data_IF_350908899582
#
_entry.id   IF_350908899582
#
_cell.length_a   1.000
_cell.length_b   1.000
_cell.length_c   1.000
_cell.angle_alpha   90.00
_cell.angle_beta   90.00
_cell.angle_gamma   90.00
#
_symmetry.space_group_name_H-M   'P 1'
#
loop_
_entity.id
_entity.type
_entity.pdbx_description
1 polymer ?
#
# COMPACT_ATOMS: atom_id res chain seq x y z
N UNK A 1 19.28 7.67 -25.02
CA UNK A 1 17.82 7.85 -25.33
C UNK A 1 17.80 9.50 -24.54
N UNK A 2 17.63 10.64 -25.28
CA UNK A 2 17.64 11.84 -24.40
C UNK A 2 16.56 12.30 -24.05
N UNK A 3 16.06 12.91 -23.29
CA UNK A 3 14.45 13.10 -22.69
C UNK A 3 14.33 14.59 -23.44
N UNK A 4 15.78 15.73 -23.78
CA UNK A 4 15.78 16.75 -24.47
C UNK A 4 14.91 16.27 -25.69
N UNK A 5 15.18 15.74 -26.31
CA UNK A 5 14.59 15.19 -27.64
C UNK A 5 13.29 14.97 -28.11
N UNK A 6 12.71 14.25 -26.86
CA UNK A 6 10.89 13.84 -26.89
C UNK A 6 10.21 15.44 -26.56
N UNK A 7 9.13 15.52 -27.51
CA UNK A 7 7.80 16.24 -27.26
C UNK A 7 7.45 15.49 -25.96
N UNK A 8 7.36 15.86 -25.08
CA UNK A 8 6.36 15.68 -23.93
C UNK A 8 5.06 15.73 -24.32
N UNK A 9 4.64 16.31 -24.87
CA UNK A 9 3.01 16.51 -24.84
C UNK A 9 2.38 15.09 -26.36
N UNK A 10 3.46 14.49 -26.52
CA UNK A 10 2.93 13.75 -27.30
C UNK A 10 3.00 11.93 -26.30
N UNK A 11 3.11 11.91 -25.28
CA UNK A 11 3.08 11.05 -24.06
C UNK A 11 1.57 10.66 -23.66
N UNK A 12 0.79 11.93 -23.79
CA UNK A 12 -0.81 11.89 -23.49
C UNK A 12 -1.47 10.88 -24.81
N UNK A 13 -0.84 11.21 -26.26
CA UNK A 13 -1.48 10.80 -27.12
C UNK A 13 -1.23 8.99 -27.05
N UNK A 14 -0.18 8.86 -26.95
CA UNK A 14 0.80 7.14 -26.88
C UNK A 14 -0.13 6.72 -25.60
N UNK A 15 -0.64 7.41 -24.33
CA UNK A 15 -1.31 6.48 -23.50
C UNK A 15 -2.69 6.56 -23.55
N UNK A 16 -3.36 7.41 -24.41
CA UNK A 16 -4.87 7.07 -24.85
C UNK A 16 -4.93 6.34 -26.31
N UNK A 17 -3.93 6.05 -26.71
CA UNK A 17 -4.04 5.00 -28.10
C UNK A 17 -3.70 3.99 -27.39
N UNK A 18 -3.05 3.33 -26.24
CA UNK A 18 -2.55 2.44 -25.87
C UNK A 18 -3.47 2.04 -24.86
N UNK A 19 -4.68 2.84 -24.06
CA UNK A 19 -5.49 2.53 -23.40
C UNK A 19 -7.08 1.87 -24.42
N UNK A 20 -6.81 2.70 -25.51
CA UNK A 20 -8.18 2.47 -26.42
C UNK A 20 -8.39 1.75 -27.44
N UNK A 21 -6.84 1.48 -28.34
CA UNK A 21 -6.66 0.49 -29.00
C UNK A 21 -7.34 0.57 -30.07
N UNK A 22 -7.75 2.05 -29.98
CA UNK A 22 -8.16 2.58 -31.49
C UNK A 22 -7.61 4.28 -31.82
N UNK A 23 -7.19 4.50 -32.85
CA UNK A 23 -6.90 5.95 -32.94
C UNK A 23 -7.94 7.31 -33.04
N UNK A 24 -9.65 6.22 -33.35
CA UNK A 24 -10.38 7.37 -33.29
C UNK A 24 -10.73 7.74 -31.70
N UNK A 25 -10.98 6.63 -31.38
CA UNK A 25 -11.29 6.53 -29.91
C UNK A 25 -10.67 7.61 -28.92
N UNK A 26 -9.01 7.35 -29.47
CA UNK A 26 -7.99 8.14 -28.24
C UNK A 26 -8.68 9.72 -29.17
N UNK A 27 -8.87 9.96 -29.98
CA UNK A 27 -9.20 11.45 -30.44
C UNK A 27 -9.92 12.07 -30.19
N UNK A 28 -11.66 10.71 -29.68
CA UNK A 28 -11.88 11.61 -29.12
C UNK A 28 -12.14 11.11 -27.80
N UNK A 29 -11.38 10.75 -26.77
CA UNK A 29 -10.86 11.11 -25.35
C UNK A 29 -10.41 12.25 -25.39
N UNK A 30 -9.28 12.29 -25.94
CA UNK A 30 -8.11 13.66 -25.80
C UNK A 30 -9.25 15.01 -26.96
N UNK A 31 -10.43 14.59 -27.23
CA UNK A 31 -10.77 15.98 -27.90
C UNK A 31 -9.55 16.79 -29.36
N UNK A 32 -8.99 15.65 -29.80
CA UNK A 32 -8.60 16.47 -30.86
C UNK A 32 -8.99 15.90 -32.31
N UNK A 33 -8.19 15.83 -33.60
CA UNK A 33 -8.55 15.46 -34.17
C UNK A 33 -8.35 13.98 -34.67
N UNK A 34 -8.65 12.94 -35.41
CA UNK A 34 -7.73 11.60 -35.83
C UNK A 34 -6.39 12.10 -36.17
N UNK A 35 -6.39 12.76 -37.28
CA UNK A 35 -5.00 13.15 -37.84
C UNK A 35 -4.29 13.90 -36.65
N UNK A 36 -4.64 14.01 -35.97
CA UNK A 36 -3.40 14.83 -35.10
C UNK A 36 -3.28 13.67 -34.25
N UNK A 37 -3.88 12.78 -34.07
CA UNK A 37 -3.04 11.42 -33.23
C UNK A 37 -2.58 10.71 -33.80
N UNK A 38 -2.68 10.69 -35.11
CA UNK A 38 -1.85 9.94 -36.26
C UNK A 38 -0.24 11.10 -36.45
N UNK A 39 -0.26 11.77 -36.09
CA UNK A 39 0.62 12.70 -36.36
C UNK A 39 1.37 12.83 -35.36
N UNK A 40 1.04 12.68 -34.19
CA UNK A 40 1.73 12.38 -32.77
C UNK A 40 2.55 11.24 -32.62
N UNK A 41 1.63 10.06 -33.41
CA UNK A 41 2.39 8.81 -33.04
C UNK A 41 3.48 8.65 -34.24
N UNK A 42 3.21 9.41 -35.34
CA UNK A 42 4.48 9.42 -36.37
C UNK A 42 5.43 9.99 -35.59
N UNK A 43 5.54 11.23 -35.28
CA UNK A 43 6.71 11.64 -34.37
C UNK A 43 7.51 10.57 -33.36
N UNK A 44 6.59 9.74 -32.46
CA UNK A 44 6.76 9.04 -31.83
C UNK A 44 7.57 8.28 -31.93
N UNK A 45 7.09 7.42 -33.32
CA UNK A 45 7.49 6.39 -33.98
C UNK A 45 9.60 6.25 -34.66
N UNK A 46 9.00 7.93 -34.75
CA UNK A 46 10.69 8.37 -35.51
C UNK A 46 11.40 8.56 -34.09
N UNK A 47 10.78 8.91 -33.45
CA UNK A 47 12.18 9.11 -31.95
C UNK A 47 12.30 7.63 -31.60
N UNK A 48 11.37 6.86 -31.26
CA UNK A 48 11.73 5.43 -31.11
C UNK A 48 12.47 4.56 -31.97
N UNK A 49 12.43 4.82 -32.67
CA UNK A 49 12.69 3.79 -34.10
C UNK A 49 12.12 2.40 -33.94
N UNK A 50 10.49 2.74 -33.30
CA UNK A 50 9.48 1.43 -33.07
C UNK A 50 8.21 2.06 -33.67
N UNK A 51 7.72 1.26 -34.23
CA UNK A 51 6.17 1.51 -35.05
C UNK A 51 5.02 1.63 -33.47
N UNK A 52 5.29 1.10 -32.42
CA UNK A 52 4.56 1.62 -31.27
C UNK A 52 3.15 0.87 -31.21
N UNK A 53 2.77 0.70 -32.25
CA UNK A 53 1.68 -0.04 -32.85
C UNK A 53 1.33 -0.39 -33.47
N UNK A 54 0.99 -1.77 -34.38
CA UNK A 54 0.76 -2.22 -35.44
C UNK A 54 -0.67 -2.62 -35.16
N UNK A 55 -1.40 -2.57 -36.64
CA UNK A 55 -2.86 -2.96 -37.07
C UNK A 55 -3.25 -4.49 -36.45
N UNK A 56 -4.09 -4.48 -35.94
CA UNK A 56 -4.97 -5.71 -35.48
C UNK A 56 -6.54 -5.38 -35.42
N UNK A 57 -7.05 -5.96 -36.57
CA UNK A 57 -8.21 -6.14 -37.09
C UNK A 57 -9.15 -4.54 -37.30
N UNK A 58 -9.73 -3.98 -36.74
CA UNK A 58 -10.08 -2.76 -37.03
C UNK A 58 -9.53 -1.78 -35.89
N UNK A 59 -8.60 -2.43 -35.04
CA UNK A 59 -8.35 -1.75 -33.71
C UNK A 59 -6.47 -1.45 -34.32
N UNK A 60 -5.93 -1.32 -32.82
CA UNK A 60 -4.22 -1.32 -33.13
C UNK A 60 -3.90 -1.89 -31.99
N UNK A 61 -2.86 -2.95 -32.00
CA UNK A 61 -2.11 -3.57 -30.77
C UNK A 61 -0.48 -2.94 -30.43
N UNK A 62 0.07 -2.96 -29.51
CA UNK A 62 1.41 -2.16 -28.82
C UNK A 62 2.00 -3.06 -29.34
N UNK A 63 3.31 -2.79 -29.27
CA UNK A 63 4.46 -3.33 -29.75
C UNK A 63 4.95 -3.92 -28.47
N UNK A 64 6.01 -5.14 -28.48
CA UNK A 64 6.80 -4.89 -27.08
C UNK A 64 7.26 -3.61 -25.96
N UNK A 65 8.35 -2.64 -27.26
CA UNK A 65 8.66 -1.42 -27.26
C UNK A 65 7.51 -0.51 -26.26
N UNK A 66 6.13 -0.46 -26.94
CA UNK A 66 5.11 0.12 -26.21
C UNK A 66 4.72 -0.57 -24.81
N UNK A 67 4.37 -1.59 -24.68
CA UNK A 67 4.27 -2.36 -23.02
C UNK A 67 5.12 -2.08 -22.71
N UNK A 68 6.52 -2.19 -22.93
CA UNK A 68 7.57 -1.86 -22.01
C UNK A 68 7.41 -0.47 -21.33
N UNK A 69 7.62 0.63 -22.11
CA UNK A 69 7.75 1.83 -22.25
C UNK A 69 6.22 2.54 -20.99
N UNK A 70 5.00 2.10 -20.92
CA UNK A 70 4.18 2.54 -20.64
C UNK A 70 3.74 2.92 -19.49
N UNK A 71 4.13 1.48 -18.76
CA UNK A 71 4.50 1.80 -17.26
C UNK A 71 4.98 3.40 -16.99
N UNK A 72 6.18 3.52 -17.32
CA UNK A 72 6.85 4.78 -16.58
C UNK A 72 6.49 5.83 -17.56
N UNK A 73 5.64 5.95 -18.74
CA UNK A 73 5.23 7.11 -19.46
C UNK A 73 3.41 7.23 -18.44
N UNK A 74 2.77 6.10 -17.92
CA UNK A 74 1.57 6.37 -17.09
C UNK A 74 2.08 7.31 -15.38
N UNK A 75 3.49 6.65 -15.32
CA UNK A 75 4.09 6.99 -13.51
C UNK A 75 4.55 8.63 -13.47
N UNK A 76 4.86 9.27 -15.24
CA UNK A 76 5.34 10.06 -15.24
C UNK A 76 4.09 11.26 -15.81
N UNK A 77 3.47 10.84 -15.89
CA UNK A 77 1.77 11.33 -16.66
C UNK A 77 0.94 11.88 -15.10
N UNK A 78 0.76 10.85 -14.25
CA UNK A 78 -0.06 10.91 -13.13
C UNK A 78 1.01 11.50 -12.40
N UNK A 79 2.12 11.72 -12.37
CA UNK A 79 2.76 12.81 -11.27
C UNK A 79 2.78 14.43 -11.62
N UNK A 80 2.78 14.77 -12.98
CA UNK A 80 2.51 15.31 -13.80
C UNK A 80 1.07 15.97 -13.47
N UNK A 81 -0.19 14.95 -13.47
CA UNK A 81 -1.29 15.58 -13.10
C UNK A 81 -1.34 16.13 -12.00
N UNK A 82 -1.24 15.44 -11.15
CA UNK A 82 -1.02 15.70 -9.35
C UNK A 82 -0.45 16.96 -9.43
N UNK A 83 0.85 17.01 -10.18
CA UNK A 83 1.70 18.81 -9.79
C UNK A 83 0.58 19.52 -9.98
N UNK A 84 -0.01 19.04 -11.15
CA UNK A 84 -1.25 20.57 -11.45
C UNK A 84 -1.94 20.83 -10.62
N UNK A 85 -2.60 19.51 -10.48
CA UNK A 85 -3.99 19.61 -9.54
C UNK A 85 -3.69 20.42 -8.00
N UNK A 86 -2.22 20.20 -7.52
CA UNK A 86 -2.05 21.02 -6.07
C UNK A 86 -2.22 22.53 -6.10
N UNK A 87 -2.59 22.42 -7.18
CA UNK A 87 -2.63 24.54 -7.02
C UNK A 87 -4.34 24.84 -7.46
N UNK A 88 -5.29 23.41 -7.19
CA UNK A 88 -6.44 23.68 -7.13
C UNK A 88 -7.18 23.25 -5.70
N UNK A 89 -8.24 23.63 -5.27
CA UNK A 89 -8.91 23.21 -4.60
C UNK A 89 -9.35 21.25 -4.81
N UNK A 90 -9.09 20.70 -3.70
CA UNK A 90 -8.71 19.24 -4.32
C UNK A 90 -10.62 18.66 -3.99
N UNK A 91 -11.42 18.43 -4.75
CA UNK A 91 -12.63 17.90 -5.23
C UNK A 91 -12.61 16.50 -5.06
N UNK A 92 -12.70 15.75 -4.33
CA UNK A 92 -12.83 14.06 -4.26
C UNK A 92 -13.75 13.66 -5.00
N UNK A 93 -14.56 13.85 -5.02
CA UNK A 93 -15.76 13.65 -5.62
C UNK A 93 -15.44 13.78 -7.77
N UNK A 94 -14.36 14.64 -7.60
CA UNK A 94 -14.13 14.77 -9.13
C UNK A 94 -13.13 14.19 -9.82
N UNK A 95 -11.91 13.74 -8.50
CA UNK A 95 -10.71 13.36 -8.91
C UNK A 95 -10.62 12.17 -9.23
N UNK A 96 -9.40 12.21 -10.14
CA UNK A 96 -8.85 10.78 -10.63
C UNK A 96 -7.90 10.88 -9.97
N UNK A 97 -7.50 11.33 -8.91
CA UNK A 97 -5.86 11.21 -8.34
C UNK A 97 -5.60 9.71 -8.18
N UNK A 98 -4.54 9.26 -8.23
CA UNK A 98 -3.66 7.89 -8.03
C UNK A 98 -2.91 8.35 -6.40
N UNK A 99 -2.89 7.90 -5.73
CA UNK A 99 -2.41 7.74 -4.21
C UNK A 99 -1.38 6.02 -4.00
N UNK A 100 -0.35 6.30 -3.85
CA UNK A 100 0.42 5.01 -3.87
C UNK A 100 0.89 5.00 -2.26
N UNK A 101 0.52 4.06 -1.21
CA UNK A 101 0.66 3.96 0.12
C UNK A 101 1.76 2.96 0.13
N UNK A 102 2.52 3.23 0.92
CA UNK A 102 2.99 1.98 1.86
C UNK A 102 2.28 1.84 3.05
N UNK A 103 1.87 -0.17 3.28
CA UNK A 103 1.77 -0.31 4.83
C UNK A 103 2.15 -1.87 4.36
N UNK A 104 2.54 -2.39 5.76
CA UNK A 104 2.54 -3.96 6.02
C UNK A 104 1.10 -4.38 6.19
N UNK A 105 0.67 -5.60 6.22
CA UNK A 105 -0.34 -6.41 6.25
C UNK A 105 -1.34 -6.06 6.90
N UNK A 106 -0.81 -5.80 8.39
CA UNK A 106 -1.51 -5.16 9.57
C UNK A 106 -2.37 -4.35 9.05
N UNK A 107 -1.89 -2.95 8.57
CA UNK A 107 -1.87 -1.69 8.26
C UNK A 107 -2.81 -1.76 7.33
N UNK A 108 -2.75 -2.45 6.16
CA UNK A 108 -3.72 -2.62 4.91
C UNK A 108 -4.95 -3.49 5.55
N UNK A 109 -4.82 -4.73 6.17
CA UNK A 109 -6.21 -4.48 6.54
C UNK A 109 -7.09 -3.64 7.50
N UNK A 110 -6.47 -3.43 8.64
CA UNK A 110 -7.03 -2.34 8.89
C UNK A 110 -7.74 -0.98 8.63
N UNK A 111 -6.87 -0.59 7.23
CA UNK A 111 -7.26 0.80 7.06
C UNK A 111 -8.31 0.14 5.73
N UNK A 112 -7.65 -0.59 4.70
CA UNK A 112 -8.15 -0.59 3.50
C UNK A 112 -9.60 -0.96 3.01
N UNK A 113 -10.27 -1.94 3.59
CA UNK A 113 -11.60 -2.10 4.08
C UNK A 113 -13.03 -0.64 3.97
N UNK A 114 -12.13 0.03 5.19
CA UNK A 114 -12.78 1.03 5.63
C UNK A 114 -12.71 2.43 4.63
N UNK A 115 -11.39 2.56 4.13
CA UNK A 115 -10.30 3.16 3.12
C UNK A 115 -11.78 3.50 1.46
N UNK A 116 -11.30 1.81 1.45
CA UNK A 116 -12.58 1.98 0.18
C UNK A 116 -14.40 2.34 0.43
N UNK A 117 -14.67 1.85 1.26
CA UNK A 117 -16.23 1.52 1.58
C UNK A 117 -16.20 3.54 1.33
N UNK A 118 -15.39 4.20 2.20
CA UNK A 118 -15.75 5.71 2.07
C UNK A 118 -15.62 6.31 1.01
N UNK A 119 -14.72 5.49 -0.04
CA UNK A 119 -14.11 6.03 -1.45
C UNK A 119 -15.45 5.78 -2.22
N UNK A 120 -16.09 4.38 -2.19
CA UNK A 120 -16.99 4.44 -3.08
C UNK A 120 -17.93 5.60 -3.39
N UNK A 121 -18.47 6.24 -1.89
CA UNK A 121 -19.32 7.43 -2.26
C UNK A 121 -18.59 8.97 -2.10
N UNK A 122 -17.44 9.32 -1.53
CA UNK A 122 -16.76 10.69 -1.37
C UNK A 122 -16.00 11.04 -2.59
N UNK A 123 -15.50 9.73 -3.50
CA UNK A 123 -13.88 10.04 -4.62
C UNK A 123 -13.98 8.72 -5.19
N UNK A 124 -15.30 8.67 -6.11
CA UNK A 124 -14.86 6.89 -6.82
C UNK A 124 -14.47 7.09 -7.97
N UNK A 125 -13.75 8.38 -8.27
CA UNK A 125 -12.52 8.71 -9.41
C UNK A 125 -10.94 8.39 -8.64
N UNK A 126 -10.36 8.39 -7.71
CA UNK A 126 -9.33 8.52 -7.14
C UNK A 126 -9.05 6.94 -6.82
N UNK A 127 -8.03 7.08 -7.15
CA UNK A 127 -7.07 5.24 -6.94
C UNK A 127 -6.55 5.16 -5.84
N UNK A 128 -6.30 3.99 -5.15
CA UNK A 128 -5.17 3.75 -3.81
C UNK A 128 -4.75 2.19 -4.51
N UNK A 129 -3.20 2.76 -4.63
CA UNK A 129 -2.27 1.76 -4.53
C UNK A 129 -1.65 1.52 -3.34
N UNK A 130 -1.72 0.03 -2.85
CA UNK A 130 -1.07 -0.50 -2.17
C UNK A 130 0.22 -1.05 -1.59
N UNK A 131 1.19 -1.07 -1.35
CA UNK A 131 2.52 -1.49 -1.61
C UNK A 131 2.89 -1.97 -0.15
N UNK A 132 4.15 -3.03 -0.05
CA UNK A 132 4.81 -2.90 0.69
C UNK A 132 6.20 -2.52 0.80
N UNK A 133 6.82 -1.40 0.94
CA UNK A 133 7.90 -0.91 0.72
C UNK A 133 8.94 -1.77 2.14
N UNK A 134 10.14 -1.66 1.99
CA UNK A 134 10.98 -2.11 2.67
C UNK A 134 11.58 -0.74 3.44
N UNK A 135 11.63 -0.69 4.62
CA UNK A 135 11.45 0.09 5.56
C UNK A 135 12.70 0.81 5.44
N UNK A 136 13.75 0.56 5.14
CA UNK A 136 15.19 1.28 4.77
C UNK A 136 14.67 2.17 3.35
N UNK A 137 13.79 1.90 3.04
CA UNK A 137 13.66 2.39 1.38
C UNK A 137 12.14 3.67 1.26
N UNK A 138 11.67 3.56 2.86
CA UNK A 138 10.94 4.59 2.63
C UNK A 138 10.42 5.84 2.73
N UNK A 139 12.04 6.41 3.38
CA UNK A 139 12.30 7.70 3.45
C UNK A 139 12.55 8.02 1.78
N UNK A 140 13.31 7.34 1.32
CA UNK A 140 14.02 7.30 -0.84
C UNK A 140 12.50 7.52 -1.22
N UNK A 141 11.79 6.58 -0.79
CA UNK A 141 10.49 6.34 -2.51
C UNK A 141 9.41 7.35 -1.73
N UNK A 142 9.26 8.24 -0.47
CA UNK A 142 8.55 9.17 -0.35
C UNK A 142 9.42 10.36 -0.50
N UNK A 143 10.79 10.68 -0.59
CA UNK A 143 11.44 12.05 -0.68
C UNK A 143 11.39 11.93 -2.23
N UNK A 144 11.48 10.64 -3.58
CA UNK A 144 11.14 11.03 -4.70
C UNK A 144 9.47 10.91 -5.30
N UNK A 145 8.99 11.11 -4.30
CA UNK A 145 7.37 10.97 -4.96
C UNK A 145 7.17 9.49 -5.46
N UNK A 146 7.51 8.56 -4.99
CA UNK A 146 6.50 7.14 -5.59
C UNK A 146 5.99 6.84 -4.47
N UNK A 147 5.67 6.96 -3.37
CA UNK A 147 5.17 7.01 -2.44
C UNK A 147 4.40 8.76 -2.43
N UNK A 148 3.45 8.43 -1.76
CA UNK A 148 3.05 9.94 -1.25
C UNK A 148 2.54 9.55 0.22
N UNK A 149 2.14 8.32 0.81
CA UNK A 149 2.04 7.87 2.41
C UNK A 149 2.80 6.70 2.91
N UNK A 150 2.89 7.08 3.69
CA UNK A 150 3.44 5.20 4.66
C UNK A 150 2.57 5.28 6.08
N UNK A 151 2.01 4.21 6.06
CA UNK A 151 2.36 3.32 7.28
C UNK A 151 2.94 2.46 7.79
N UNK A 152 3.88 2.94 9.10
CA UNK A 152 4.92 2.33 9.38
C UNK A 152 4.46 2.14 10.81
N UNK A 153 5.61 1.40 11.78
CA UNK A 153 5.73 1.56 12.90
C UNK A 153 6.78 2.69 13.38
N UNK A 154 6.57 3.51 14.29
CA UNK A 154 7.05 4.57 14.28
C UNK A 154 8.92 4.58 14.32
N UNK A 155 9.28 5.70 14.27
CA UNK A 155 11.15 5.34 14.42
C UNK A 155 11.97 5.66 13.03
N UNK A 156 10.79 5.84 11.99
CA UNK A 156 11.57 6.62 10.30
C UNK A 156 11.84 7.61 10.52
N UNK A 157 13.06 7.44 10.41
CA UNK A 157 14.01 8.96 10.14
C UNK A 157 14.35 9.14 9.02
N UNK A 158 14.20 10.88 8.59
CA UNK A 158 14.41 11.76 7.43
C UNK A 158 14.29 13.23 7.59
N UNK A 159 14.87 13.59 7.41
CA UNK A 159 15.24 14.77 7.15
C UNK A 159 13.92 15.98 6.80
N UNK A 160 13.35 14.87 5.48
CA UNK A 160 12.15 16.07 5.29
C UNK A 160 10.74 15.11 5.27
N UNK A 161 10.46 14.19 6.39
CA UNK A 161 9.78 13.32 6.86
C UNK A 161 9.00 14.08 7.81
N UNK A 162 7.95 14.71 7.31
CA UNK A 162 6.26 14.68 8.15
C UNK A 162 5.68 13.31 8.90
N UNK A 163 5.57 13.67 10.06
CA UNK A 163 4.77 12.44 10.87
C UNK A 163 3.19 12.54 11.65
N UNK A 164 2.71 11.59 11.72
CA UNK A 164 1.30 11.79 13.18
C UNK A 164 0.83 10.26 13.05
N UNK A 165 0.85 10.63 14.70
CA UNK A 165 0.48 9.38 15.39
C UNK A 165 -0.74 8.82 14.74
N UNK A 166 -1.09 7.89 14.16
CA UNK A 166 -2.16 7.31 13.37
C UNK A 166 -3.24 6.65 14.68
N UNK A 167 -2.51 5.47 15.12
CA UNK A 167 -2.89 4.12 16.24
C UNK A 167 -2.04 3.38 16.97
N UNK A 168 -2.40 3.25 18.35
CA UNK A 168 -1.68 2.31 19.28
C UNK A 168 -2.32 0.94 18.82
N UNK A 169 -1.88 -0.20 18.51
CA UNK A 169 -2.82 -1.25 18.05
C UNK A 169 -1.88 -2.70 19.34
N UNK A 170 -3.01 -3.36 20.34
CA UNK A 170 -2.80 -4.11 21.08
C UNK A 170 -2.08 -5.04 20.14
N UNK A 171 -1.75 -6.28 21.09
CA UNK A 171 -1.44 -7.79 20.44
C UNK A 171 -1.94 -8.53 21.41
N UNK A 172 -2.71 -9.83 20.59
CA UNK A 172 -3.22 -10.80 21.32
C UNK A 172 -2.33 -12.41 20.96
N UNK A 173 -2.52 -13.43 21.84
CA UNK A 173 -1.95 -14.32 21.08
C UNK A 173 -3.45 -15.41 21.02
N UNK A 174 -3.22 -15.95 20.34
CA UNK A 174 -4.31 -16.57 19.20
C UNK A 174 -4.08 -18.03 19.10
N UNK A 175 -5.14 -18.81 19.71
CA UNK A 175 -4.91 -20.65 18.78
C UNK A 175 -6.37 -20.82 18.26
N UNK A 176 -6.03 -22.55 18.06
CA UNK A 176 -7.15 -22.79 17.21
C UNK A 176 -8.31 -22.83 18.68
N UNK A 177 -9.48 -22.87 18.30
CA UNK A 177 -10.97 -23.27 19.10
C UNK A 177 -10.69 -24.86 19.54
N UNK A 178 -10.17 -25.75 19.29
CA UNK A 178 -10.17 -27.03 19.79
C UNK A 178 -8.47 -27.22 20.16
N UNK A 179 -7.57 -26.23 20.53
CA UNK A 179 -6.79 -26.55 21.27
C UNK A 179 -6.13 -26.72 22.26
N UNK A 180 -5.78 -27.87 22.79
CA UNK A 180 -5.88 -28.64 24.28
C UNK A 180 -5.96 -27.90 25.38
N UNK A 181 -5.24 -26.46 25.37
CA UNK A 181 -5.33 -25.11 26.06
C UNK A 181 -6.46 -24.00 26.03
N UNK A 182 -7.38 -24.30 24.89
CA UNK A 182 -8.11 -23.27 24.49
C UNK A 182 -9.38 -22.99 25.96
N UNK A 183 -9.27 -23.90 26.40
CA UNK A 183 -10.56 -23.70 27.98
C UNK A 183 -9.67 -23.21 29.02
N UNK A 184 -8.34 -22.95 29.33
CA UNK A 184 -7.56 -22.56 30.61
C UNK A 184 -7.06 -21.26 30.43
N UNK A 185 -6.84 -20.29 31.45
CA UNK A 185 -6.50 -18.77 31.09
C UNK A 185 -5.04 -18.83 30.58
N UNK A 186 -4.83 -18.04 29.95
CA UNK A 186 -2.98 -18.09 29.35
C UNK A 186 -2.32 -17.49 30.28
N UNK A 187 -1.35 -18.05 30.93
CA UNK A 187 -0.67 -17.63 32.06
C UNK A 187 0.92 -17.85 31.42
N UNK A 188 2.11 -17.17 31.60
CA UNK A 188 2.90 -16.75 31.39
C UNK A 188 4.00 -18.41 30.67
N UNK A 189 3.74 -19.00 31.75
CA UNK A 189 4.26 -20.17 31.99
C UNK A 189 3.34 -21.32 30.19
N UNK A 190 2.34 -21.08 30.68
CA UNK A 190 1.22 -21.96 29.07
C UNK A 190 1.90 -21.39 27.69
N UNK A 191 1.80 -20.02 27.51
CA UNK A 191 2.02 -18.77 26.61
C UNK A 191 3.82 -19.52 26.28
N UNK A 192 4.61 -19.76 27.20
CA UNK A 192 6.04 -20.23 26.92
C UNK A 192 5.85 -21.96 26.50
N UNK A 193 4.71 -22.73 26.47
CA UNK A 193 4.93 -24.02 26.17
C UNK A 193 4.29 -24.48 24.92
N UNK A 194 3.59 -22.99 24.17
CA UNK A 194 2.72 -22.93 22.89
C UNK A 194 4.24 -22.66 21.66
N UNK A 195 3.67 -23.75 20.57
CA UNK A 195 4.61 -23.76 19.32
C UNK A 195 3.92 -22.39 18.80
N UNK A 196 5.25 -21.47 19.25
CA UNK A 196 4.88 -20.10 18.65
C UNK A 196 5.29 -20.19 16.63
N UNK A 197 4.12 -19.55 16.15
CA UNK A 197 4.52 -18.74 14.53
C UNK A 197 5.21 -17.38 15.00
N UNK A 198 6.33 -17.02 14.19
CA UNK A 198 6.48 -15.49 14.45
C UNK A 198 6.49 -14.99 12.94
N UNK A 199 6.04 -13.83 13.08
CA UNK A 199 5.32 -13.10 11.72
C UNK A 199 6.17 -12.01 12.05
N UNK A 200 7.59 -11.96 10.86
CA UNK A 200 8.01 -11.01 10.35
C UNK A 200 8.64 -10.54 9.35
N UNK A 201 8.71 -9.72 8.59
CA UNK A 201 9.22 -9.27 6.74
C UNK A 201 10.67 -9.98 7.35
N UNK A 202 11.71 -9.18 7.92
CA UNK A 202 12.70 -9.49 8.28
C UNK A 202 13.18 -10.89 7.90
N UNK A 203 14.28 -11.34 7.47
CA UNK A 203 15.11 -12.80 7.09
C UNK A 203 15.22 -13.16 8.00
N UNK A 204 16.51 -12.25 8.98
CA UNK A 204 16.74 -12.55 10.25
C UNK A 204 16.53 -11.76 11.24
N UNK A 205 16.42 -11.57 12.89
CA UNK A 205 16.32 -11.25 13.92
C UNK A 205 15.18 -11.34 14.37
N UNK A 206 14.79 -10.81 15.76
CA UNK A 206 13.49 -11.20 16.38
C UNK A 206 12.44 -10.65 15.95
N UNK A 207 11.46 -11.09 15.50
CA UNK A 207 9.69 -10.89 15.74
C UNK A 207 9.57 -9.95 16.73
N UNK A 208 8.25 -9.28 16.92
CA UNK A 208 7.99 -8.52 17.93
C UNK A 208 7.32 -9.10 18.96
N UNK A 209 7.26 -10.48 19.10
CA UNK A 209 6.46 -11.09 20.24
C UNK A 209 7.89 -12.10 21.10
N UNK A 210 8.76 -12.13 19.87
CA UNK A 210 10.09 -12.93 20.53
C UNK A 210 10.77 -11.44 21.41
N UNK A 211 10.70 -10.26 20.82
CA UNK A 211 11.60 -9.16 21.45
C UNK A 211 10.19 -9.14 23.04
N UNK A 212 9.33 -8.87 23.13
CA UNK A 212 8.03 -9.23 24.43
C UNK A 212 8.16 -9.67 25.19
N UNK A 213 8.18 -10.90 24.75
CA UNK A 213 9.08 -12.40 25.56
C UNK A 213 10.50 -11.55 26.37
N UNK A 214 11.39 -11.50 25.40
CA UNK A 214 12.72 -11.29 25.92
C UNK A 214 12.72 -10.23 26.70
N UNK A 215 11.91 -9.71 26.67
CA UNK A 215 11.51 -8.08 27.90
C UNK A 215 11.46 -8.60 29.08
N UNK A 216 10.62 -9.86 29.04
CA UNK A 216 9.86 -10.03 30.53
C UNK A 216 11.26 -11.63 30.88
N UNK A 217 12.88 -11.61 30.38
CA UNK A 217 13.35 -12.40 30.88
C UNK A 217 13.13 -13.73 30.25
N UNK A 218 12.43 -14.00 29.07
CA UNK A 218 12.61 -15.54 28.86
C UNK A 218 12.74 -15.61 27.25
N UNK A 219 12.59 -16.64 26.56
CA UNK A 219 12.88 -16.83 25.29
C UNK A 219 12.18 -18.05 24.95
N UNK A 220 11.33 -17.65 23.48
CA UNK A 220 10.50 -18.61 22.74
C UNK A 220 11.42 -19.04 21.41
N UNK A 221 11.25 -20.33 20.99
CA UNK A 221 12.11 -20.54 19.56
C UNK A 221 10.66 -21.10 18.56
N UNK A 222 10.59 -19.96 17.90
CA UNK A 222 9.29 -19.92 16.94
C UNK A 222 9.78 -21.17 15.59
N UNK A 223 8.73 -22.28 15.66
CA UNK A 223 8.90 -23.57 14.65
C UNK A 223 8.21 -22.78 13.23
N UNK A 224 8.11 -21.57 13.03
CA UNK A 224 7.28 -21.16 12.02
C UNK A 224 8.22 -19.58 11.42
N UNK A 225 8.14 -19.13 10.59
CA UNK A 225 8.36 -17.64 10.54
C UNK A 225 8.00 -17.49 8.74
N UNK A 226 7.00 -16.29 9.15
CA UNK A 226 6.03 -15.42 7.97
C UNK A 226 6.15 -14.27 8.04
N UNK A 227 5.72 -13.54 6.57
CA UNK A 227 6.35 -12.54 6.66
C UNK A 227 5.12 -11.46 6.55
N UNK A 228 3.91 -12.27 6.55
CA UNK A 228 2.48 -11.67 7.28
C UNK A 228 1.13 -12.80 8.16
N UNK A 229 0.85 -11.83 8.52
CA UNK A 229 -0.25 -12.25 9.35
C UNK A 229 -1.24 -13.09 8.67
N UNK A 230 -1.98 -12.91 7.60
CA UNK A 230 -3.12 -13.63 7.46
C UNK A 230 -2.93 -15.48 6.80
N UNK A 231 -1.40 -15.59 6.19
CA UNK A 231 -1.60 -17.19 6.10
C UNK A 231 -1.02 -17.74 7.65
N UNK A 232 -0.13 -16.34 8.71
CA UNK A 232 0.20 -17.43 10.06
C UNK A 232 -1.26 -17.21 10.98
N UNK A 233 -2.88 -16.95 11.05
CA UNK A 233 -4.10 -16.93 11.15
C UNK A 233 -4.41 -18.43 10.68
N UNK A 234 -4.22 -18.51 9.31
CA UNK A 234 -5.24 -19.81 8.84
C UNK A 234 -4.38 -20.80 9.38
N UNK A 235 -2.97 -20.87 9.15
CA UNK A 235 -2.30 -22.01 9.83
C UNK A 235 -2.83 -22.69 11.15
N UNK A 236 -2.80 -21.05 11.89
CA UNK A 236 -3.58 -21.48 13.52
C UNK A 236 -4.55 -22.11 13.65
N UNK A 237 -5.84 -21.89 12.39
CA UNK A 237 -6.91 -22.32 12.65
C UNK A 237 -7.22 -23.66 11.89
N UNK A 238 -5.72 -24.27 11.36
CA UNK A 238 -5.59 -25.69 11.26
C UNK A 238 -4.64 -26.96 11.92
N UNK A 239 -4.27 -25.80 12.92
CA UNK A 239 -3.03 -26.60 13.57
C UNK A 239 -3.44 -26.50 15.33
N UNK A 240 -2.74 -26.92 16.27
CA UNK A 240 -2.02 -26.78 17.53
C UNK A 240 -1.09 -25.73 17.60
N UNK A 241 -0.12 -24.65 16.44
CA UNK A 241 0.25 -23.50 16.53
C UNK A 241 -0.31 -22.52 17.31
N UNK A 242 0.88 -21.62 17.55
CA UNK A 242 0.32 -20.19 18.34
C UNK A 242 0.49 -19.01 17.15
N UNK A 243 -0.11 -17.50 17.48
CA UNK A 243 0.54 -16.46 16.98
C UNK A 243 0.20 -15.52 17.54
N UNK A 244 1.04 -14.92 17.67
CA UNK A 244 0.75 -13.04 18.27
C UNK A 244 0.72 -12.25 17.09
N UNK A 245 -0.75 -11.74 17.19
CA UNK A 245 -0.79 -10.83 16.37
C UNK A 245 -1.41 -9.68 16.49
N UNK A 246 -2.11 -8.71 16.06
CA UNK A 246 -2.85 -7.61 16.08
C UNK A 246 -4.19 -7.82 16.70
N UNK A 247 -4.85 -7.11 17.85
CA UNK A 247 -6.04 -8.00 18.22
C UNK A 247 -6.72 -7.47 17.21
N UNK A 248 -7.13 -6.48 16.53
CA UNK A 248 -8.02 -6.70 15.17
C UNK A 248 -8.26 -7.51 14.62
N UNK A 249 -6.94 -7.82 14.33
CA UNK A 249 -7.08 -8.93 12.68
C UNK A 249 -7.58 -10.30 13.15
N UNK A 250 -7.13 -10.97 14.66
CA UNK A 250 -7.55 -12.18 15.42
C UNK A 250 -8.82 -12.06 15.65
N UNK A 251 -9.77 -11.16 16.21
CA UNK A 251 -10.83 -11.11 16.96
C UNK A 251 -12.06 -11.55 16.79
N UNK A 252 -12.18 -11.35 15.26
CA UNK A 252 -13.19 -11.94 14.43
C UNK A 252 -12.76 -13.38 13.64
N UNK A 253 -11.79 -13.65 13.59
CA UNK A 253 -10.51 -15.00 12.73
C UNK A 253 -11.44 -16.49 13.16
N UNK A 254 -12.11 -16.72 13.75
CA UNK A 254 -12.56 -17.84 14.09
C UNK A 254 -11.56 -19.14 14.96
N UNK A 255 -10.58 -18.16 16.05
CA UNK A 255 -9.93 -18.94 16.69
C UNK A 255 -9.93 -18.05 18.02
N UNK A 256 -9.05 -18.90 19.04
CA UNK A 256 -9.42 -18.32 20.26
C UNK A 256 -8.15 -17.63 20.94
N UNK A 257 -8.53 -16.16 21.41
CA UNK A 257 -8.05 -14.93 21.61
C UNK A 257 -7.68 -14.84 22.86
N UNK A 258 -6.36 -14.69 23.71
CA UNK A 258 -6.17 -14.67 25.07
C UNK A 258 -5.50 -12.99 24.76
N UNK A 259 -5.66 -12.56 25.95
CA UNK A 259 -4.24 -11.15 25.99
C UNK A 259 -3.30 -11.27 26.86
N UNK A 260 -2.12 -10.96 25.97
CA UNK A 260 -0.63 -11.24 26.37
C UNK A 260 -0.30 -11.67 27.88
N UNK A 261 0.62 -12.34 28.58
CA UNK A 261 0.58 -12.28 29.82
C UNK A 261 1.78 -11.67 30.32
N UNK A 262 2.31 -10.63 29.44
CA UNK A 262 3.39 -9.89 29.34
C UNK A 262 2.83 -8.53 29.47
N UNK A 263 3.89 -8.10 30.36
CA UNK A 263 4.09 -6.25 30.27
C UNK A 263 4.48 -5.79 28.83
N UNK A 264 4.10 -5.68 28.13
CA UNK A 264 4.45 -4.70 26.55
C UNK A 264 3.69 -3.61 26.86
N UNK A 265 4.50 -2.73 25.37
CA UNK A 265 3.82 -1.20 25.18
C UNK A 265 3.11 -1.62 23.63
N UNK A 266 2.23 -1.30 23.04
CA UNK A 266 1.14 -1.49 21.96
C UNK A 266 2.38 -1.30 21.11
N UNK A 267 2.11 -1.20 19.63
CA UNK A 267 3.13 -0.72 18.63
C UNK A 267 2.46 0.13 17.94
N UNK A 268 2.83 1.27 18.12
CA UNK A 268 2.56 2.78 17.62
C UNK A 268 2.51 2.78 15.87
N UNK A 269 1.68 2.88 15.33
CA UNK A 269 0.93 2.87 13.43
C UNK A 269 1.27 4.16 14.01
N UNK A 270 2.44 4.96 12.61
CA UNK A 270 2.32 6.13 12.36
C UNK A 270 2.30 6.79 10.65
N UNK A 271 1.19 7.66 10.28
CA UNK A 271 1.57 7.95 9.13
C UNK A 271 2.88 8.74 8.60
N UNK A 272 3.35 8.63 7.57
CA UNK A 272 4.68 9.43 6.79
C UNK A 272 4.56 9.97 5.65
N UNK A 273 4.85 11.22 5.74
CA UNK A 273 4.78 11.76 4.31
C UNK A 273 5.65 12.70 4.01
N UNK A 274 5.93 13.49 3.07
CA UNK A 274 7.18 14.49 2.34
C UNK A 274 6.52 15.68 3.33
N UNK A 275 7.72 16.42 3.88
CA UNK A 275 7.28 17.96 4.15
C UNK A 275 6.56 18.87 2.99
N UNK A 276 7.31 18.68 2.10
CA UNK A 276 7.27 19.13 1.04
C UNK A 276 5.53 18.92 -0.11
N UNK A 277 5.20 18.00 0.94
CA UNK A 277 3.26 17.70 0.55
C UNK A 277 1.94 17.93 1.59
N UNK A 278 3.01 18.39 2.30
CA UNK A 278 2.51 18.43 4.01
C UNK A 278 1.04 20.14 3.71
N UNK A 279 1.47 20.57 2.88
CA UNK A 279 0.27 21.46 2.03
C UNK A 279 -0.59 20.72 1.14
N UNK A 280 -0.67 19.94 0.68
CA UNK A 280 -1.42 19.06 -0.80
C UNK A 280 -2.39 18.85 -0.32
N UNK A 281 -3.88 19.37 -0.92
CA UNK A 281 -4.84 19.28 -0.31
C UNK A 281 -5.50 18.00 -0.21
N UNK A 282 -5.12 17.47 -1.75
CA UNK A 282 -5.39 15.96 -1.40
C UNK A 282 -5.14 14.85 -1.21
N UNK A 283 -3.80 15.11 -0.29
CA UNK A 283 -2.77 14.38 0.57
C UNK A 283 -3.81 14.86 1.92
N UNK A 284 -4.03 16.24 2.25
CA UNK A 284 -4.47 16.36 3.39
C UNK A 284 -5.66 15.79 4.28
N UNK A 285 -6.80 15.53 2.49
CA UNK A 285 -7.96 14.89 2.59
C UNK A 285 -7.88 13.38 3.06
N UNK A 286 -6.94 12.79 2.21
CA UNK A 286 -6.52 11.37 2.45
C UNK A 286 -5.89 11.39 3.82
N UNK A 287 -5.48 11.81 4.38
CA UNK A 287 -4.52 11.82 5.56
C UNK A 287 -5.67 12.14 6.57
N UNK A 288 -6.60 13.26 6.69
CA UNK A 288 -7.90 12.97 7.34
C UNK A 288 -8.87 11.84 7.35
N UNK A 289 -9.12 11.54 6.14
CA UNK A 289 -9.98 10.09 6.04
C UNK A 289 -9.11 8.91 6.97
N UNK A 290 -7.88 8.64 6.52
CA UNK A 290 -7.15 7.77 7.68
C UNK A 290 -7.36 7.54 8.93
N UNK A 291 -7.06 8.92 9.53
CA UNK A 291 -7.17 9.33 10.90
C UNK A 291 -8.54 9.22 11.28
N UNK A 292 -9.44 9.46 10.71
CA UNK A 292 -10.87 8.87 11.43
C UNK A 292 -11.22 7.68 11.45
N UNK A 293 -10.58 6.80 10.35
CA UNK A 293 -11.02 5.27 10.42
C UNK A 293 -9.89 4.57 11.36
N UNK A 294 -8.87 5.42 11.63
CA UNK A 294 -7.65 5.01 12.55
C UNK A 294 -8.72 4.97 13.76
N UNK A 295 -9.46 6.29 14.37
CA UNK A 295 -9.91 6.21 15.56
C UNK A 295 -10.96 5.38 15.50
N UNK A 296 -11.90 5.08 14.70
CA UNK A 296 -13.08 4.73 14.44
C UNK A 296 -12.29 3.07 15.34
N UNK A 297 -11.28 2.34 14.78
CA UNK A 297 -10.36 1.31 14.97
C UNK A 297 -10.07 0.73 16.22
N UNK A 298 -9.34 1.87 17.00
CA UNK A 298 -9.03 1.83 18.20
C UNK A 298 -10.03 1.61 19.00
N UNK A 299 -11.35 1.96 19.30
CA UNK A 299 -12.96 2.07 19.92
C UNK A 299 -13.73 0.30 19.39
N UNK A 300 -13.23 -0.10 18.84
CA UNK A 300 -13.43 -1.51 18.18
C UNK A 300 -12.93 -2.64 18.43
#
# INVERSE_FOLDING_TARGET
MNLRTIDLNLLPVLEAVYTERSLTRASETLRITQPAVSNALARLRVHFEDPLFVREGRGVKPTAMAEALMPAVRDALDRLRAGLESRSVFEPAHSTRVFNISARDAGAFLMAPALAKRMETEAPGVRISWSQVNRTAISTELASGRLDLAIEIDGLRGADLERQHLLATPYACAIANDHPMADQPMTQARFLELRHIAVSSRREGRSYVEEIVRAAGHRITPVLRLPHYMPAIEIVRQTHLAVTAPLPLVKHAGVRVFVLPFDYRPLDSVLYWRRENAEDPALTWLKGLLTEIAGTAEQA
#
